data_IF_046079654651
#
_entry.id   IF_046079654651
#
_cell.length_a   1.000
_cell.length_b   1.000
_cell.length_c   1.000
_cell.angle_alpha   90.00
_cell.angle_beta   90.00
_cell.angle_gamma   90.00
#
_symmetry.space_group_name_H-M   'P 1'
#
loop_
_entity.id
_entity.type
_entity.pdbx_description
1 polymer ?
#
# COMPACT_ATOMS: atom_id res chain seq x y z
N UNK A 1 -67.46 6.04 20.30
CA UNK A 1 -66.65 7.64 20.22
C UNK A 1 -66.06 7.66 21.27
N UNK A 2 -64.72 7.98 21.14
CA UNK A 2 -64.06 8.86 22.36
C UNK A 2 -63.30 8.03 23.28
N UNK A 3 -62.58 7.32 23.50
CA UNK A 3 -61.14 7.87 23.92
C UNK A 3 -59.62 7.35 23.35
N UNK A 4 -59.47 8.08 22.54
CA UNK A 4 -58.18 9.43 22.57
C UNK A 4 -57.08 8.26 22.51
N UNK A 5 -55.69 7.72 22.02
CA UNK A 5 -55.04 8.44 21.03
C UNK A 5 -54.55 9.79 21.80
N UNK A 6 -53.38 9.33 22.66
CA UNK A 6 -52.38 10.48 23.37
C UNK A 6 -51.64 9.44 24.30
N UNK A 7 -50.37 9.67 25.06
CA UNK A 7 -49.21 10.19 24.14
C UNK A 7 -47.84 8.55 24.30
N UNK A 8 -47.09 8.44 23.49
CA UNK A 8 -46.03 9.19 23.38
C UNK A 8 -45.41 9.02 22.43
N UNK A 9 -45.16 9.76 21.12
CA UNK A 9 -44.20 9.58 20.07
C UNK A 9 -43.14 9.59 21.13
N UNK A 10 -42.47 8.52 21.09
CA UNK A 10 -40.81 7.98 21.75
C UNK A 10 -40.52 8.05 20.34
N UNK A 11 -40.31 9.58 20.08
CA UNK A 11 -38.55 9.48 18.98
C UNK A 11 -37.97 8.61 19.35
N UNK A 12 -37.55 7.59 18.29
CA UNK A 12 -36.27 6.60 18.69
C UNK A 12 -35.06 7.42 18.79
N UNK A 13 -34.83 8.82 18.54
CA UNK A 13 -33.51 8.96 18.64
C UNK A 13 -33.32 9.74 19.71
N UNK A 14 -34.19 9.48 20.81
CA UNK A 14 -34.07 10.77 22.04
C UNK A 14 -33.74 10.01 23.41
N UNK A 15 -33.79 8.79 23.09
CA UNK A 15 -33.41 7.60 23.94
C UNK A 15 -31.69 7.03 24.22
N UNK A 16 -31.34 7.72 23.22
CA UNK A 16 -29.69 6.82 23.22
C UNK A 16 -28.31 7.86 23.06
N UNK A 17 -28.68 9.48 23.87
CA UNK A 17 -27.61 9.60 23.54
C UNK A 17 -26.89 9.70 25.35
N UNK A 18 -27.29 9.88 25.95
CA UNK A 18 -26.65 9.66 27.03
C UNK A 18 -26.44 8.06 27.42
N UNK A 19 -26.96 7.39 26.84
CA UNK A 19 -26.93 5.98 26.97
C UNK A 19 -25.39 5.35 25.90
N UNK A 20 -25.30 6.10 25.14
CA UNK A 20 -24.41 5.92 24.08
C UNK A 20 -22.63 6.63 24.60
N UNK A 21 -22.95 8.17 25.29
CA UNK A 21 -21.86 8.38 25.93
C UNK A 21 -21.73 7.72 26.91
N UNK A 22 -22.41 7.18 27.62
CA UNK A 22 -22.05 6.07 28.88
C UNK A 22 -21.66 4.73 28.39
N UNK A 23 -21.87 4.42 27.55
CA UNK A 23 -21.30 3.34 26.96
C UNK A 23 -19.96 3.39 26.26
N UNK A 24 -19.49 4.83 25.53
CA UNK A 24 -18.36 5.37 25.23
C UNK A 24 -17.09 5.38 26.30
N UNK A 25 -18.01 5.95 27.46
CA UNK A 25 -17.06 6.24 28.54
C UNK A 25 -16.52 5.13 29.37
N UNK A 26 -17.53 3.76 29.20
CA UNK A 26 -17.41 2.62 29.97
C UNK A 26 -16.35 1.95 28.58
N UNK A 27 -16.18 1.84 27.55
CA UNK A 27 -15.27 1.49 26.62
C UNK A 27 -13.76 2.22 26.63
N UNK A 28 -14.02 3.73 26.49
CA UNK A 28 -12.57 4.20 26.90
C UNK A 28 -12.26 3.98 28.15
N UNK A 29 -12.79 3.86 29.34
CA UNK A 29 -12.42 3.31 30.92
C UNK A 29 -11.71 1.89 30.72
N UNK A 30 -12.16 0.66 29.43
CA UNK A 30 -11.52 -0.56 29.77
C UNK A 30 -10.50 -0.31 29.11
N UNK A 31 -10.79 0.07 27.66
CA UNK A 31 -9.25 0.56 26.68
C UNK A 31 -7.84 0.89 27.34
N UNK A 32 -8.02 2.22 28.34
CA UNK A 32 -7.36 3.01 29.39
C UNK A 32 -6.98 1.70 30.50
N UNK A 33 -7.75 1.19 30.75
CA UNK A 33 -7.18 0.16 31.75
C UNK A 33 -6.35 -1.34 30.84
N UNK A 34 -6.88 -1.58 29.84
CA UNK A 34 -6.11 -2.42 29.26
C UNK A 34 -4.63 -1.96 28.67
N UNK A 35 -4.87 -0.60 28.30
CA UNK A 35 -3.43 -0.06 27.60
C UNK A 35 -2.45 0.21 29.25
N UNK A 36 -3.09 0.41 30.83
CA UNK A 36 -1.74 0.55 31.44
C UNK A 36 -1.37 -0.46 31.76
N UNK A 37 -1.96 -2.37 32.24
CA UNK A 37 -1.95 -3.44 32.29
C UNK A 37 -0.43 -3.61 31.27
N UNK A 38 0.76 -4.32 31.89
CA UNK A 38 1.86 -4.41 31.27
C UNK A 38 1.91 -5.84 30.38
N UNK A 39 0.62 -6.78 30.57
CA UNK A 39 0.47 -7.67 29.66
C UNK A 39 -0.57 -7.15 28.32
N UNK A 40 -0.79 -5.99 28.69
CA UNK A 40 -2.55 -5.03 27.83
C UNK A 40 -1.76 -4.73 26.61
N UNK A 41 -2.12 -3.47 26.34
CA UNK A 41 -1.93 -2.97 24.79
C UNK A 41 -0.42 -3.12 24.34
N UNK A 42 0.58 -2.79 25.30
CA UNK A 42 1.64 -2.97 24.37
C UNK A 42 2.47 -4.05 24.04
N UNK A 43 1.78 -5.06 25.07
CA UNK A 43 1.94 -6.84 25.02
C UNK A 43 1.03 -7.07 23.74
N UNK A 44 -0.26 -6.54 23.83
CA UNK A 44 -1.03 -6.96 22.37
C UNK A 44 -0.01 -6.98 21.13
N UNK A 45 0.41 -5.51 21.08
CA UNK A 45 0.79 -4.91 20.14
C UNK A 45 2.56 -5.32 19.59
N UNK A 46 3.43 -5.42 20.35
CA UNK A 46 4.00 -6.74 20.47
C UNK A 46 4.27 -7.81 19.94
N UNK A 47 2.96 -8.63 20.31
CA UNK A 47 2.75 -9.85 19.53
C UNK A 47 2.51 -9.61 18.39
N UNK A 48 1.64 -8.63 17.90
CA UNK A 48 1.01 -8.65 16.36
C UNK A 48 2.08 -8.11 15.36
N UNK A 49 3.06 -6.94 16.07
CA UNK A 49 4.38 -6.87 15.39
C UNK A 49 5.02 -8.05 14.80
N UNK A 50 5.13 -9.22 16.25
CA UNK A 50 6.03 -10.26 16.09
C UNK A 50 5.25 -11.43 15.02
N UNK A 51 3.87 -11.19 14.72
CA UNK A 51 2.91 -12.19 13.67
C UNK A 51 2.97 -11.49 12.51
N UNK A 52 3.45 -10.56 12.12
CA UNK A 52 3.55 -9.76 11.09
C UNK A 52 4.84 -9.94 10.78
N UNK A 53 6.08 -10.17 11.18
CA UNK A 53 7.62 -10.36 11.03
C UNK A 53 7.62 -12.03 10.23
N UNK A 54 6.73 -12.58 10.51
CA UNK A 54 6.54 -14.37 9.75
C UNK A 54 6.27 -13.89 8.44
N UNK A 55 5.64 -13.22 7.74
CA UNK A 55 5.67 -12.63 6.10
C UNK A 55 7.23 -12.06 5.82
N UNK A 56 7.78 -11.54 6.56
CA UNK A 56 9.37 -11.00 5.95
C UNK A 56 9.91 -11.83 6.13
N UNK A 57 10.25 -13.15 6.89
CA UNK A 57 11.32 -14.15 7.20
C UNK A 57 11.04 -15.00 5.73
N UNK A 58 9.58 -15.45 5.62
CA UNK A 58 8.88 -16.25 4.85
C UNK A 58 8.97 -16.30 2.98
N UNK A 59 9.42 -17.16 2.94
CA UNK A 59 7.98 -16.61 1.13
C UNK A 59 7.07 -17.73 1.30
N UNK A 60 6.83 -17.20 -0.15
CA UNK A 60 5.27 -17.63 -0.18
C UNK A 60 4.90 -18.76 0.55
N UNK A 61 5.53 -19.71 0.24
CA UNK A 61 5.11 -21.60 0.72
C UNK A 61 5.43 -21.38 1.92
N UNK A 62 5.94 -21.03 2.64
CA UNK A 62 6.22 -21.38 4.06
C UNK A 62 5.00 -20.49 4.78
N UNK A 63 4.41 -19.24 4.30
CA UNK A 63 3.47 -18.45 4.93
C UNK A 63 2.05 -19.00 4.73
N UNK A 64 2.07 -20.38 3.26
CA UNK A 64 0.55 -20.78 3.13
C UNK A 64 0.58 -22.43 4.35
N UNK A 65 1.61 -22.51 4.69
CA UNK A 65 2.01 -23.47 5.82
C UNK A 65 1.43 -23.05 7.02
N UNK A 66 1.67 -21.48 7.61
CA UNK A 66 1.80 -21.22 8.81
C UNK A 66 0.09 -20.79 8.93
N UNK A 67 -0.48 -20.95 7.71
CA UNK A 67 -2.00 -19.86 7.35
C UNK A 67 -2.71 -21.04 7.74
N UNK A 68 -2.19 -22.47 7.13
CA UNK A 68 -3.73 -23.63 7.07
C UNK A 68 -3.05 -24.41 8.54
N UNK A 69 -1.65 -23.85 9.25
CA UNK A 69 -1.46 -24.67 10.72
C UNK A 69 -2.58 -23.38 11.82
N UNK A 70 -2.61 -21.98 11.53
CA UNK A 70 -3.70 -21.49 12.10
C UNK A 70 -4.68 -21.44 11.78
N UNK A 71 -5.50 -22.21 10.83
CA UNK A 71 -6.71 -22.82 10.64
C UNK A 71 -7.03 -23.62 11.33
N UNK A 72 -6.29 -25.10 10.95
CA UNK A 72 -6.14 -26.14 11.75
C UNK A 72 -5.95 -26.39 13.12
N UNK A 73 -5.65 -24.99 13.80
CA UNK A 73 -5.10 -25.00 15.17
C UNK A 73 -6.80 -24.03 15.45
N UNK A 74 -7.30 -23.71 14.92
CA UNK A 74 -9.27 -22.80 15.38
C UNK A 74 -8.39 -21.50 16.08
N UNK A 75 -7.19 -21.00 15.55
CA UNK A 75 -6.55 -19.63 15.87
C UNK A 75 -5.65 -19.99 16.87
N UNK A 76 -5.05 -21.22 17.52
CA UNK A 76 -4.40 -21.07 18.76
C UNK A 76 -2.74 -21.20 18.25
N UNK A 77 -2.69 -21.67 17.22
CA UNK A 77 -1.30 -21.59 16.50
C UNK A 77 -1.17 -20.51 15.77
N UNK A 78 -0.43 -19.08 16.48
CA UNK A 78 0.36 -18.04 15.28
C UNK A 78 1.92 -18.19 15.70
N UNK A 79 2.38 -18.66 14.45
CA UNK A 79 3.79 -18.51 14.07
C UNK A 79 3.94 -17.20 14.69
N UNK A 80 5.28 -17.11 15.10
CA UNK A 80 6.03 -15.56 15.97
C UNK A 80 7.46 -15.82 15.68
N UNK A 81 7.57 -14.69 14.59
CA UNK A 81 9.76 -14.63 14.97
C UNK A 81 10.30 -14.04 15.97
N UNK A 82 11.09 -14.09 16.57
CA UNK A 82 11.96 -13.28 17.34
C UNK A 82 12.32 -12.07 16.77
N UNK A 83 12.09 -10.98 17.34
CA UNK A 83 12.10 -9.53 17.30
C UNK A 83 13.42 -9.34 17.27
N UNK A 84 13.95 -9.29 16.53
CA UNK A 84 15.50 -8.52 15.60
C UNK A 84 15.53 -7.07 15.36
N UNK A 85 16.24 -6.24 15.38
CA UNK A 85 16.41 -5.47 15.31
C UNK A 85 16.04 -4.89 14.00
N UNK A 86 16.84 -5.81 13.21
CA UNK A 86 17.10 -6.05 11.26
C UNK A 86 15.29 -6.18 10.86
N UNK A 87 14.75 -6.72 11.95
CA UNK A 87 13.30 -7.63 11.59
C UNK A 87 12.51 -6.31 11.88
N UNK A 88 12.63 -5.48 12.73
CA UNK A 88 11.81 -3.96 12.73
C UNK A 88 11.94 -3.14 11.67
N UNK A 89 13.59 -2.87 11.82
CA UNK A 89 13.62 -1.83 10.29
C UNK A 89 12.51 -2.36 8.85
N UNK A 90 12.91 -3.64 8.57
CA UNK A 90 12.31 -4.13 7.30
C UNK A 90 10.59 -3.83 7.51
N UNK A 91 10.18 -4.66 8.50
CA UNK A 91 9.00 -4.40 8.85
C UNK A 91 8.23 -3.35 9.01
N UNK A 92 9.21 -2.16 9.19
CA UNK A 92 8.61 -0.45 9.36
C UNK A 92 8.71 0.03 7.94
N UNK A 93 9.73 -0.33 7.25
CA UNK A 93 9.64 -0.13 5.89
C UNK A 93 8.31 -0.68 5.29
N UNK A 94 8.72 -1.79 5.29
CA UNK A 94 6.94 -2.91 4.71
C UNK A 94 5.82 -2.06 4.89
N UNK A 95 5.73 -2.19 6.09
CA UNK A 95 4.83 -0.79 6.44
C UNK A 95 4.19 0.57 5.71
N UNK A 96 5.07 1.32 5.51
CA UNK A 96 4.99 2.22 5.15
C UNK A 96 4.82 2.58 2.86
N UNK A 97 5.61 1.01 2.81
CA UNK A 97 5.41 0.94 1.70
C UNK A 97 3.89 0.08 0.79
N UNK A 98 3.69 -0.22 1.88
CA UNK A 98 1.51 -0.77 2.20
C UNK A 98 1.18 0.77 2.15
N UNK A 99 1.72 1.61 3.06
CA UNK A 99 0.91 2.50 3.21
C UNK A 99 0.58 3.53 2.14
N UNK A 100 2.02 3.67 1.52
CA UNK A 100 1.63 5.01 0.18
C UNK A 100 1.69 4.23 -0.96
N UNK A 101 1.44 2.29 -1.15
CA UNK A 101 0.77 1.83 -2.05
C UNK A 101 -0.42 1.91 -2.04
N UNK A 102 -1.02 1.69 -0.76
CA UNK A 102 -2.45 1.69 -0.65
C UNK A 102 -2.61 3.11 -1.64
N UNK A 103 -2.60 4.35 -0.59
CA UNK A 103 -2.76 5.62 -0.64
C UNK A 103 -2.94 5.81 -2.12
N UNK A 104 -1.77 5.79 -2.92
CA UNK A 104 -1.63 5.81 -4.44
C UNK A 104 -2.43 4.88 -5.06
N UNK A 105 -3.20 3.73 -4.99
CA UNK A 105 -4.28 3.30 -5.61
C UNK A 105 -5.96 3.71 -5.46
N UNK A 106 -5.67 4.17 -3.86
CA UNK A 106 -7.46 4.90 -3.54
C UNK A 106 -7.14 6.36 -4.79
N UNK A 107 -5.99 7.05 -4.57
CA UNK A 107 -5.76 8.19 -5.52
C UNK A 107 -6.17 7.84 -7.01
N UNK A 108 -5.73 7.32 -7.59
CA UNK A 108 -5.85 6.52 -9.11
C UNK A 108 -7.17 6.24 -9.17
N UNK A 109 -8.02 5.05 -8.37
CA UNK A 109 -9.21 4.88 -8.48
C UNK A 109 -10.18 6.09 -7.98
N UNK A 110 -10.01 7.04 -7.46
CA UNK A 110 -11.30 7.97 -7.44
C UNK A 110 -11.59 8.98 -8.08
N UNK A 111 -10.08 9.39 -8.55
CA UNK A 111 -10.32 10.60 -9.74
C UNK A 111 -9.80 9.82 -10.89
N UNK A 112 -10.50 10.82 -12.36
CA UNK A 112 -9.82 10.78 -13.57
C UNK A 112 -8.94 11.84 -13.81
N UNK A 113 -8.44 12.75 -12.40
CA UNK A 113 -7.69 14.13 -12.74
C UNK A 113 -7.35 14.17 -10.88
N UNK A 114 -5.99 13.75 -10.74
CA UNK A 114 -5.25 13.23 -9.13
C UNK A 114 -5.09 14.55 -9.03
N UNK A 115 -4.99 15.26 -10.05
CA UNK A 115 -4.36 16.98 -9.48
C UNK A 115 -5.54 17.79 -8.96
N UNK A 116 -6.72 17.90 -9.45
CA UNK A 116 -7.71 18.79 -9.17
C UNK A 116 -8.66 17.94 -8.01
N UNK A 117 -8.38 16.47 -7.56
CA UNK A 117 -9.43 16.15 -6.50
C UNK A 117 -8.85 15.97 -5.32
N UNK A 118 -7.31 15.68 -5.39
CA UNK A 118 -6.72 15.18 -4.07
C UNK A 118 -5.66 16.56 -4.04
N UNK A 119 -4.90 16.23 -2.61
CA UNK A 119 -4.03 17.30 -1.92
C UNK A 119 -2.25 16.42 -2.69
N UNK A 120 -1.94 17.77 -3.82
CA UNK A 120 -0.70 17.16 -4.60
C UNK A 120 0.35 16.65 -3.58
N UNK A 121 0.16 17.51 -2.43
CA UNK A 121 1.76 17.49 -1.30
C UNK A 121 1.60 16.32 -1.05
N UNK A 122 0.45 15.20 -0.60
CA UNK A 122 0.29 14.02 0.16
C UNK A 122 0.84 13.06 -0.88
N UNK A 123 0.80 13.27 -2.60
CA UNK A 123 0.42 12.43 -3.93
C UNK A 123 1.82 12.42 -3.89
N UNK A 124 2.21 13.93 -4.13
CA UNK A 124 4.28 14.09 -4.10
C UNK A 124 5.12 13.11 -3.39
N UNK A 125 4.74 13.54 -1.97
CA UNK A 125 5.36 12.93 -0.65
C UNK A 125 5.50 11.11 -0.49
N UNK A 126 4.27 10.50 -1.19
CA UNK A 126 4.39 9.37 -1.71
C UNK A 126 4.76 8.76 -2.69
N UNK A 127 4.86 9.37 -3.67
CA UNK A 127 5.46 9.13 -5.34
C UNK A 127 6.82 9.23 -4.79
N UNK A 128 7.63 10.18 -3.80
CA UNK A 128 9.01 10.35 -3.63
C UNK A 128 9.34 9.40 -2.69
N UNK A 129 8.55 8.99 -1.79
CA UNK A 129 8.98 7.86 -0.90
C UNK A 129 9.04 6.43 -1.59
N UNK A 130 8.26 6.04 -2.98
CA UNK A 130 8.00 4.56 -3.00
C UNK A 130 9.54 4.84 -4.81
N UNK A 131 10.09 6.46 -4.76
CA UNK A 131 11.41 6.67 -5.63
C UNK A 131 12.80 6.57 -4.79
N UNK A 132 12.67 6.49 -3.33
CA UNK A 132 13.41 6.71 -3.02
C UNK A 132 14.00 5.22 -2.54
N UNK A 133 12.87 4.50 -1.84
CA UNK A 133 12.65 2.84 -1.05
C UNK A 133 12.07 2.03 -1.60
N UNK A 134 11.56 2.11 -2.92
CA UNK A 134 10.81 1.55 -3.62
C UNK A 134 11.35 -0.27 -4.20
N UNK A 135 12.51 -0.22 -3.69
CA UNK A 135 13.18 -1.66 -4.58
C UNK A 135 12.60 -2.84 -3.91
N UNK A 136 12.05 -3.49 -3.10
CA UNK A 136 11.36 -4.05 -2.18
C UNK A 136 9.58 -4.15 -2.82
N UNK A 137 8.94 -2.83 -3.49
CA UNK A 137 7.76 -2.63 -3.33
C UNK A 137 7.19 -3.79 -4.51
N UNK A 138 5.66 -4.02 -3.72
CA UNK A 138 4.86 -5.15 -4.70
C UNK A 138 4.61 -4.62 -6.08
N UNK A 139 4.36 -5.13 -7.44
CA UNK A 139 3.93 -4.99 -7.97
C UNK A 139 2.59 -4.03 -8.40
N UNK A 140 1.68 -3.71 -7.40
CA UNK A 140 0.68 -3.67 -6.87
C UNK A 140 1.51 -1.78 -6.57
N UNK A 141 2.22 -2.35 -6.21
CA UNK A 141 3.20 -0.24 -6.38
C UNK A 141 3.02 0.19 -7.52
N UNK A 142 4.07 -0.44 -8.22
CA UNK A 142 4.13 -0.08 -9.79
C UNK A 142 3.06 0.09 -10.66
N UNK A 143 2.10 -0.55 -10.31
CA UNK A 143 1.01 -0.69 -11.15
C UNK A 143 0.26 0.82 -11.16
N UNK A 144 0.26 1.37 -9.08
CA UNK A 144 -0.21 2.15 -8.93
C UNK A 144 0.57 3.84 -9.05
N UNK A 145 1.68 3.48 -9.37
CA UNK A 145 2.66 4.57 -9.95
C UNK A 145 2.03 5.20 -11.30
N UNK A 146 1.86 4.08 -12.48
CA UNK A 146 1.90 4.02 -13.38
C UNK A 146 0.58 4.43 -13.61
N UNK A 147 -0.74 4.29 -12.83
CA UNK A 147 -1.92 4.80 -12.60
C UNK A 147 -1.94 6.22 -12.83
N UNK A 148 -1.40 6.46 -11.56
CA UNK A 148 -0.91 7.90 -10.75
C UNK A 148 -0.19 8.59 -12.17
N UNK A 149 0.48 8.41 -12.91
CA UNK A 149 1.30 9.26 -14.25
C UNK A 149 0.27 9.12 -15.27
N UNK A 150 -0.65 8.73 -15.42
CA UNK A 150 -2.01 8.62 -16.65
C UNK A 150 -3.19 9.81 -16.38
N UNK A 151 -2.40 9.94 -14.88
CA UNK A 151 -4.16 10.59 -13.99
C UNK A 151 -3.50 11.85 -13.45
N UNK A 152 -2.36 12.45 -14.23
CA UNK A 152 -1.87 13.55 -13.21
C UNK A 152 -1.11 14.40 -14.16
N UNK A 153 -1.48 15.70 -14.59
CA UNK A 153 -0.54 16.21 -15.69
C UNK A 153 0.67 17.42 -14.68
N UNK A 154 0.91 16.95 -13.46
CA UNK A 154 1.92 17.37 -12.64
C UNK A 154 2.90 16.91 -13.01
N UNK A 155 3.91 17.90 -13.12
CA UNK A 155 5.20 17.46 -13.91
C UNK A 155 6.12 16.70 -13.03
N UNK A 156 6.43 17.07 -11.85
CA UNK A 156 7.25 16.32 -10.58
C UNK A 156 6.45 15.21 -10.22
N UNK A 157 5.06 15.01 -10.16
CA UNK A 157 3.88 13.69 -9.97
C UNK A 157 4.74 13.16 -10.89
N UNK A 158 4.65 13.10 -12.41
CA UNK A 158 5.06 12.15 -13.65
C UNK A 158 6.50 12.02 -13.53
N UNK A 159 7.23 12.61 -13.41
CA UNK A 159 8.50 12.49 -13.21
C UNK A 159 8.91 11.84 -11.78
N UNK A 160 8.51 11.90 -10.35
CA UNK A 160 8.36 10.86 -9.68
C UNK A 160 7.94 9.38 -9.62
N UNK A 161 6.55 9.26 -10.64
CA UNK A 161 6.07 8.05 -11.04
C UNK A 161 6.99 7.25 -11.75
N UNK A 162 7.88 8.06 -12.83
CA UNK A 162 8.81 7.25 -13.47
C UNK A 162 10.12 6.52 -12.55
N UNK A 163 10.74 7.72 -11.77
CA UNK A 163 11.83 6.92 -11.00
C UNK A 163 11.07 6.29 -9.86
N UNK A 164 9.90 6.37 -9.38
CA UNK A 164 8.88 5.17 -8.62
C UNK A 164 9.11 3.64 -9.35
N UNK A 165 8.87 3.83 -10.69
CA UNK A 165 9.06 2.49 -11.62
C UNK A 165 10.06 2.03 -11.84
N UNK A 166 11.14 2.85 -12.11
CA UNK A 166 12.73 2.60 -12.10
C UNK A 166 13.40 1.74 -10.90
N UNK A 167 12.75 2.74 -9.98
CA UNK A 167 13.14 2.12 -8.39
C UNK A 167 12.60 0.70 -8.46
N UNK A 168 11.27 0.58 -8.68
CA UNK A 168 10.55 -0.71 -8.16
C UNK A 168 11.47 -1.95 -9.13
N UNK A 169 11.93 -1.75 -10.41
CA UNK A 169 12.45 -2.65 -11.28
C UNK A 169 12.21 -4.01 -11.24
N UNK A 170 10.54 -4.59 -11.02
CA UNK A 170 10.24 -5.60 -11.01
C UNK A 170 9.23 -5.54 -12.84
N UNK A 171 9.19 -7.24 -12.34
CA UNK A 171 8.43 -7.34 -13.48
C UNK A 171 7.33 -6.21 -14.59
N UNK A 172 6.56 -6.25 -13.29
CA UNK A 172 5.29 -5.29 -13.59
C UNK A 172 5.97 -3.69 -13.92
N UNK A 173 6.50 -3.64 -13.20
CA UNK A 173 7.23 -1.98 -13.19
C UNK A 173 7.78 -1.72 -14.72
N UNK A 174 8.60 -2.88 -15.35
CA UNK A 174 9.25 -2.60 -16.64
C UNK A 174 7.68 -2.74 -17.62
N UNK A 175 6.85 -3.85 -17.23
CA UNK A 175 5.95 -3.70 -18.24
C UNK A 175 4.95 -2.18 -17.89
N UNK A 176 4.79 -1.55 -17.37
CA UNK A 176 4.37 -0.64 -17.15
C UNK A 176 5.30 0.99 -17.91
N UNK A 177 6.34 0.58 -17.35
CA UNK A 177 6.91 1.82 -18.17
C UNK A 177 7.12 1.33 -19.84
N UNK A 178 7.32 0.04 -20.35
CA UNK A 178 6.85 -0.28 -21.71
C UNK A 178 5.58 0.71 -22.66
N UNK A 179 4.49 0.21 -21.71
CA UNK A 179 3.31 0.98 -22.01
C UNK A 179 3.26 2.45 -21.69
N UNK A 180 3.75 2.61 -21.06
CA UNK A 180 3.81 4.61 -20.90
C UNK A 180 4.86 4.67 -22.15
N UNK A 181 5.69 4.18 -22.25
CA UNK A 181 6.78 4.41 -23.72
C UNK A 181 5.64 4.16 -24.97
N UNK A 182 5.15 3.27 -24.95
CA UNK A 182 3.90 2.85 -26.24
C UNK A 182 2.72 3.94 -26.68
N UNK A 183 2.34 4.54 -25.48
CA UNK A 183 1.51 5.76 -25.21
C UNK A 183 1.81 6.87 -25.71
N UNK A 184 3.18 7.26 -24.89
CA UNK A 184 3.47 8.59 -25.63
C UNK A 184 3.94 9.40 -27.18
N UNK A 185 3.86 10.32 -27.25
CA UNK A 185 4.21 10.69 -28.58
C UNK A 185 5.72 10.35 -29.07
N UNK A 186 5.73 9.97 -30.63
CA UNK A 186 7.03 9.80 -30.93
C UNK A 186 7.53 10.72 -30.55
N UNK A 187 7.82 11.84 -30.72
CA UNK A 187 8.83 13.25 -30.51
C UNK A 187 8.77 13.38 -29.15
N UNK A 188 8.05 12.95 -28.47
CA UNK A 188 8.13 13.56 -26.99
C UNK A 188 9.43 13.47 -26.66
N UNK A 189 10.06 14.28 -25.53
CA UNK A 189 10.84 14.13 -24.43
C UNK A 189 10.82 13.24 -23.75
N UNK A 190 9.67 12.88 -23.34
CA UNK A 190 8.93 12.08 -22.31
C UNK A 190 9.19 10.77 -22.73
N UNK A 191 8.95 10.62 -24.01
CA UNK A 191 9.32 9.38 -24.58
C UNK A 191 10.61 8.49 -24.40
N UNK A 192 11.58 9.64 -25.18
CA UNK A 192 12.74 9.58 -24.85
C UNK A 192 13.60 9.09 -23.52
N UNK A 193 12.82 10.02 -22.62
CA UNK A 193 13.27 9.69 -21.35
C UNK A 193 12.41 8.26 -20.41
N UNK A 194 11.45 7.79 -20.46
CA UNK A 194 11.27 6.65 -20.55
C UNK A 194 11.59 5.40 -21.20
N UNK A 195 12.36 5.48 -22.50
CA UNK A 195 13.21 4.53 -22.97
C UNK A 195 14.28 4.19 -22.60
N UNK A 196 14.89 5.52 -22.22
CA UNK A 196 16.59 5.20 -21.18
C UNK A 196 16.21 4.97 -20.08
N UNK A 197 14.97 4.88 -19.02
CA UNK A 197 14.71 4.39 -18.16
C UNK A 197 14.38 2.60 -17.96
N UNK A 198 13.75 1.93 -19.23
CA UNK A 198 13.42 0.50 -19.38
C UNK A 198 15.29 0.65 -19.97
N UNK A 199 15.92 0.78 -20.71
CA UNK A 199 17.39 0.74 -20.97
C UNK A 199 18.15 -0.16 -19.69
N UNK A 200 18.39 1.57 -18.90
CA UNK A 200 18.38 1.23 -17.53
C UNK A 200 17.94 0.10 -16.49
N UNK A 201 16.58 -0.09 -16.05
CA UNK A 201 15.95 -0.75 -15.87
C UNK A 201 16.53 -2.36 -16.21
N UNK A 202 16.45 -2.72 -17.04
CA UNK A 202 17.47 -3.61 -17.93
C UNK A 202 18.39 -4.35 -17.51
N UNK A 203 19.45 -3.23 -17.63
CA UNK A 203 20.79 -3.34 -17.49
C UNK A 203 21.01 -3.73 -15.84
N UNK A 204 20.45 -2.88 -14.92
CA UNK A 204 20.26 -3.17 -13.21
C UNK A 204 19.98 -4.00 -13.32
N UNK A 205 19.23 -5.17 -13.68
CA UNK A 205 18.47 -6.29 -12.94
C UNK A 205 19.26 -7.16 -13.30
N UNK A 206 20.21 -7.77 -13.35
CA UNK A 206 20.69 -9.63 -13.20
C UNK A 206 19.83 -10.33 -13.61
N UNK A 207 18.25 -10.60 -12.78
CA UNK A 207 17.46 -11.17 -12.88
C UNK A 207 16.47 -11.07 -13.86
N UNK A 208 16.43 -10.26 -14.81
CA UNK A 208 15.93 -10.65 -16.31
C UNK A 208 16.68 -11.88 -17.01
N UNK A 209 15.33 -12.44 -17.46
CA UNK A 209 16.24 -13.29 -18.24
C UNK A 209 16.89 -12.78 -19.80
N UNK A 210 17.48 -13.19 -20.29
CA UNK A 210 18.24 -12.91 -21.73
C UNK A 210 17.06 -12.48 -22.68
N UNK A 211 15.69 -13.67 -23.22
CA UNK A 211 15.12 -13.51 -23.71
C UNK A 211 14.09 -12.37 -23.45
N UNK A 212 13.53 -12.21 -22.29
CA UNK A 212 12.87 -11.06 -21.81
C UNK A 212 13.71 -9.61 -22.08
N UNK A 213 14.95 -9.67 -21.51
CA UNK A 213 15.88 -8.24 -21.75
C UNK A 213 15.96 -7.85 -23.35
N UNK A 214 15.97 -8.73 -23.98
CA UNK A 214 15.58 -8.61 -25.28
C UNK A 214 14.52 -8.28 -26.28
N UNK A 215 13.18 -8.76 -25.65
CA UNK A 215 12.23 -8.47 -26.17
C UNK A 215 11.70 -6.96 -25.45
N UNK A 216 11.83 -6.55 -24.27
CA UNK A 216 11.81 -5.45 -23.84
C UNK A 216 12.69 -4.32 -24.28
N UNK A 217 13.95 -4.69 -25.07
CA UNK A 217 14.89 -3.51 -25.40
C UNK A 217 14.33 -3.31 -27.17
N UNK A 218 14.00 -4.39 -27.93
CA UNK A 218 13.39 -4.09 -28.92
C UNK A 218 12.30 -3.41 -29.55
N UNK A 219 11.49 -3.62 -27.91
CA UNK A 219 10.03 -2.58 -28.03
C UNK A 219 10.69 -1.30 -27.69
N UNK A 220 11.25 -0.56 -27.07
CA UNK A 220 11.89 0.89 -27.07
C UNK A 220 13.10 0.94 -27.70
N UNK A 221 13.37 0.30 -28.70
CA UNK A 221 14.43 0.65 -29.85
C UNK A 221 15.66 0.61 -29.26
N UNK A 222 16.79 0.05 -30.18
CA UNK A 222 18.09 -0.24 -29.63
C UNK A 222 18.39 0.96 -30.71
N UNK A 223 19.26 1.73 -29.48
CA UNK A 223 19.85 2.87 -30.39
C UNK A 223 21.02 2.42 -31.23
#
# INVERSE_FOLDING_TARGET
>A
IERRVQNVSLNPLNNDNETEIRLAQQQYASLMDYARRPEGLAAKIERDRRAEMVALEHGRPARFFYNLANVFSFGRYVHREKATPELYARLEKSRRLEYHTQFLKEVAKSSSQADVAWDMEKVVASLQFLADDGNEAPGAAAKAAAAMFQKTSDDEARRLCLEALSRINNRTARRELVKIYQREQPQSELRAQVADRVRKAVADDVRVKPAEARSLLNQVGQR
#
